data_IF_094551789549
#
_entry.id   IF_094551789549
#
_cell.length_a   1.000
_cell.length_b   1.000
_cell.length_c   1.000
_cell.angle_alpha   90.00
_cell.angle_beta   90.00
_cell.angle_gamma   90.00
#
_symmetry.space_group_name_H-M   'P 1'
#
loop_
_entity.id
_entity.type
_entity.pdbx_description
1 polymer ?
#
# COMPACT_ATOMS: atom_id res chain seq x y z
N UNK A 1 -20.96 -0.37 -32.50
CA UNK A 1 -21.00 0.16 -31.21
C UNK A 1 -21.32 -0.36 -30.35
N UNK A 2 -20.83 -0.66 -29.00
CA UNK A 2 -21.68 -1.54 -27.97
C UNK A 2 -22.82 -0.77 -26.99
N UNK A 3 -23.98 -1.28 -27.73
CA UNK A 3 -25.24 -0.01 -27.32
C UNK A 3 -25.28 -0.48 -25.85
N UNK A 4 -25.05 -1.98 -25.02
CA UNK A 4 -25.51 -2.31 -23.80
C UNK A 4 -24.41 -1.89 -22.91
N UNK A 5 -23.16 -1.90 -23.09
CA UNK A 5 -21.86 -0.97 -22.34
C UNK A 5 -22.57 0.49 -22.41
N UNK A 6 -23.00 1.37 -23.41
CA UNK A 6 -23.26 2.66 -23.19
C UNK A 6 -24.50 2.90 -22.31
N UNK A 7 -25.32 2.17 -22.53
CA UNK A 7 -26.56 2.08 -21.81
C UNK A 7 -25.81 1.80 -20.13
N UNK A 8 -25.39 1.13 -19.91
CA UNK A 8 -25.21 1.08 -18.08
C UNK A 8 -24.08 2.31 -17.67
N UNK A 9 -23.73 3.27 -18.77
CA UNK A 9 -22.76 4.09 -18.36
C UNK A 9 -23.69 5.57 -18.54
N UNK A 10 -24.78 5.51 -18.85
CA UNK A 10 -25.43 6.47 -18.46
C UNK A 10 -26.06 7.05 -17.35
N UNK A 11 -26.64 6.04 -16.68
CA UNK A 11 -26.56 6.73 -15.18
C UNK A 11 -25.68 7.55 -14.18
N UNK A 12 -24.12 6.77 -14.17
CA UNK A 12 -23.44 7.64 -14.08
C UNK A 12 -23.11 8.73 -14.52
N UNK A 13 -23.11 9.02 -15.75
CA UNK A 13 -23.09 10.21 -16.53
C UNK A 13 -23.65 11.26 -16.19
N UNK A 14 -25.10 11.30 -15.73
CA UNK A 14 -26.55 11.54 -15.78
C UNK A 14 -25.83 11.91 -13.58
N UNK A 15 -25.53 11.40 -13.08
CA UNK A 15 -25.30 11.54 -11.90
C UNK A 15 -23.74 12.55 -11.88
N UNK A 16 -22.97 12.15 -13.16
CA UNK A 16 -21.85 13.47 -13.05
C UNK A 16 -21.87 14.65 -13.51
N UNK A 17 -23.45 14.70 -14.02
CA UNK A 17 -23.94 16.11 -15.04
C UNK A 17 -23.74 17.72 -14.08
N UNK A 18 -23.98 17.40 -12.74
CA UNK A 18 -23.85 18.29 -12.32
C UNK A 18 -22.52 19.44 -12.34
N UNK A 19 -21.20 18.22 -12.66
CA UNK A 19 -20.11 19.01 -12.72
C UNK A 19 -19.35 19.02 -14.19
N UNK A 20 -19.43 19.91 -14.58
CA UNK A 20 -18.95 20.51 -16.01
C UNK A 20 -17.34 20.89 -16.19
N UNK A 21 -17.24 21.87 -15.24
CA UNK A 21 -15.71 22.51 -15.39
C UNK A 21 -14.53 21.57 -14.16
N UNK A 22 -13.35 21.46 -14.70
CA UNK A 22 -12.50 20.74 -14.28
C UNK A 22 -12.06 21.60 -12.29
N UNK A 23 -12.61 22.72 -12.03
CA UNK A 23 -12.05 23.38 -11.02
C UNK A 23 -13.72 22.87 -10.25
N UNK A 24 -14.87 22.83 -10.32
CA UNK A 24 -15.77 22.13 -9.60
C UNK A 24 -15.51 21.16 -9.62
N UNK A 25 -15.15 20.13 -10.61
CA UNK A 25 -14.53 18.39 -10.28
C UNK A 25 -13.40 18.29 -9.00
N UNK A 26 -12.97 18.91 -9.42
CA UNK A 26 -11.10 19.14 -7.88
C UNK A 26 -12.13 19.70 -6.86
N UNK A 27 -12.62 20.65 -6.53
CA UNK A 27 -13.39 21.52 -5.34
C UNK A 27 -14.47 19.69 -4.91
N UNK A 28 -14.79 19.40 -5.01
CA UNK A 28 -15.67 18.35 -5.73
C UNK A 28 -15.45 16.98 -4.68
N UNK A 29 -13.70 16.47 -5.02
CA UNK A 29 -13.04 15.46 -4.31
C UNK A 29 -12.24 16.12 -3.51
N UNK A 30 -12.27 17.34 -3.55
CA UNK A 30 -11.17 18.01 -2.22
C UNK A 30 -12.20 18.00 -0.91
N UNK A 31 -13.18 18.53 -1.46
CA UNK A 31 -14.59 18.30 0.00
C UNK A 31 -14.69 16.83 0.60
N UNK A 32 -14.66 16.13 0.07
CA UNK A 32 -14.62 14.78 0.55
C UNK A 32 -13.42 14.21 1.12
N UNK A 33 -12.43 14.99 1.33
CA UNK A 33 -10.85 14.46 1.97
C UNK A 33 -11.18 15.59 2.85
N UNK A 34 -10.13 15.03 4.21
CA UNK A 34 -10.04 15.58 5.59
C UNK A 34 -9.31 17.05 5.73
N UNK A 35 -9.58 17.86 4.31
CA UNK A 35 -9.26 19.10 4.76
C UNK A 35 -9.66 20.46 3.93
N UNK A 36 -10.23 20.92 5.39
CA UNK A 36 -11.44 22.23 5.43
C UNK A 36 -10.91 22.99 5.43
N UNK A 37 -9.80 23.76 3.91
CA UNK A 37 -8.82 24.85 3.68
C UNK A 37 -9.92 25.73 2.78
N UNK A 38 -9.65 26.83 2.27
CA UNK A 38 -9.60 28.11 1.40
C UNK A 38 -9.86 27.05 -0.03
N UNK A 39 -10.64 27.48 -0.76
CA UNK A 39 -10.74 27.03 -2.12
C UNK A 39 -9.30 26.89 -3.06
N UNK A 40 -8.88 27.60 -2.87
CA UNK A 40 -7.31 27.59 -3.84
C UNK A 40 -6.57 25.94 -3.16
N UNK A 41 -6.68 26.61 -1.59
CA UNK A 41 -5.94 24.84 -1.03
C UNK A 41 -6.54 23.35 -0.96
N UNK A 42 -7.90 23.68 -1.12
CA UNK A 42 -8.58 22.39 -1.80
C UNK A 42 -8.27 21.96 -3.16
N UNK A 43 -8.57 23.16 -4.12
CA UNK A 43 -8.14 22.93 -5.75
C UNK A 43 -6.40 21.96 -5.69
N UNK A 44 -5.47 22.67 -4.98
CA UNK A 44 -4.12 22.45 -4.88
C UNK A 44 -3.85 20.72 -4.79
N UNK A 45 -4.69 20.60 -2.92
CA UNK A 45 -4.79 19.20 -2.69
C UNK A 45 -5.41 18.28 -3.25
N UNK A 46 -6.82 18.47 -4.09
CA UNK A 46 -6.93 17.27 -4.82
C UNK A 46 -6.06 16.98 -6.30
N UNK A 47 -5.18 18.21 -6.93
CA UNK A 47 -4.31 17.91 -7.86
C UNK A 47 -3.33 16.90 -7.58
N UNK A 48 -2.96 17.61 -6.68
CA UNK A 48 -2.11 16.27 -5.28
C UNK A 48 -2.31 14.69 -4.96
N UNK A 49 -3.35 14.96 -5.12
CA UNK A 49 -4.00 13.79 -4.95
C UNK A 49 -3.83 13.09 -6.52
N UNK A 50 -4.92 13.43 -7.68
CA UNK A 50 -5.08 13.04 -8.84
C UNK A 50 -3.52 12.92 -9.27
N UNK A 51 -1.88 13.20 -8.78
CA UNK A 51 -0.66 13.20 -8.97
C UNK A 51 -0.57 12.06 -8.18
N UNK A 52 -0.51 12.13 -6.84
CA UNK A 52 0.68 10.97 -6.21
C UNK A 52 -0.36 9.72 -5.92
N UNK A 53 -1.27 9.63 -5.59
CA UNK A 53 -2.24 8.99 -5.13
C UNK A 53 -3.53 8.08 -6.20
N UNK A 54 -3.79 8.97 -7.19
CA UNK A 54 -4.26 8.29 -8.20
C UNK A 54 -3.29 7.39 -9.06
N UNK A 55 -3.49 6.10 -9.05
CA UNK A 55 -2.70 5.51 -10.31
C UNK A 55 -1.31 5.64 -9.86
N UNK A 56 -0.64 5.69 -9.36
CA UNK A 56 0.61 6.48 -8.69
C UNK A 56 1.72 5.00 -9.74
N UNK A 57 1.44 3.78 -10.02
CA UNK A 57 2.09 2.75 -10.77
C UNK A 57 2.24 3.08 -11.73
N UNK A 58 1.43 3.86 -12.32
CA UNK A 58 1.50 4.49 -14.50
C UNK A 58 2.55 6.07 -14.25
N UNK A 59 2.45 6.90 -13.26
CA UNK A 59 2.75 8.39 -13.38
C UNK A 59 2.57 8.58 -12.23
N UNK A 60 3.78 9.29 -11.15
CA UNK A 60 3.46 10.42 -10.30
C UNK A 60 4.06 11.75 -10.49
N UNK A 61 4.63 12.20 -12.11
CA UNK A 61 4.82 13.14 -12.73
C UNK A 61 3.63 14.17 -13.34
N UNK A 62 3.78 15.33 -13.61
CA UNK A 62 2.94 16.16 -13.49
C UNK A 62 2.57 16.18 -15.09
N UNK A 63 1.27 16.20 -15.67
CA UNK A 63 0.99 15.92 -17.26
C UNK A 63 0.70 14.88 -17.57
N UNK A 64 1.16 13.53 -16.87
CA UNK A 64 0.48 12.63 -17.53
C UNK A 64 -0.79 11.62 -17.08
N UNK A 65 -2.00 12.65 -16.64
CA UNK A 65 -3.12 12.21 -16.89
C UNK A 65 -3.60 11.56 -17.86
N UNK A 66 -3.15 12.17 -18.57
CA UNK A 66 -4.37 11.15 -19.80
C UNK A 66 -3.55 9.43 -20.36
N UNK A 67 -2.75 9.04 -19.76
CA UNK A 67 -2.39 7.74 -19.52
C UNK A 67 -2.95 7.11 -18.26
N UNK A 68 -3.12 8.01 -16.85
CA UNK A 68 -4.09 7.55 -15.95
C UNK A 68 -5.45 7.36 -16.09
N UNK A 69 -6.05 8.35 -17.00
CA UNK A 69 -7.24 8.08 -17.46
C UNK A 69 -7.88 7.26 -18.46
N UNK A 70 -6.68 6.86 -19.40
CA UNK A 70 -7.03 5.29 -20.66
C UNK A 70 -6.94 4.19 -19.39
N UNK A 71 -6.24 3.89 -18.41
CA UNK A 71 -6.03 2.92 -17.89
C UNK A 71 -7.34 2.86 -17.20
N UNK A 72 -7.76 3.96 -16.22
CA UNK A 72 -9.06 3.96 -15.35
C UNK A 72 -10.15 3.67 -16.28
N UNK A 73 -10.32 3.91 -17.55
CA UNK A 73 -11.45 3.43 -18.61
C UNK A 73 -11.28 1.93 -19.57
N UNK A 74 -10.02 1.49 -19.13
CA UNK A 74 -10.00 -0.02 -18.83
C UNK A 74 -10.50 -0.62 -18.23
N UNK A 75 -9.93 -0.26 -16.97
CA UNK A 75 -10.99 -0.39 -15.31
C UNK A 75 -12.47 -0.75 -15.51
N UNK A 76 -12.61 0.08 -15.65
CA UNK A 76 -14.51 0.69 -15.82
C UNK A 76 -14.84 -0.21 -17.46
N UNK A 77 -13.96 -1.25 -18.39
CA UNK A 77 -14.08 -1.25 -19.32
C UNK A 77 -14.55 -3.40 -19.29
N UNK A 78 -13.52 -3.63 -18.17
CA UNK A 78 -13.57 -4.66 -17.64
C UNK A 78 -14.32 -4.93 -16.39
N UNK A 79 -14.92 -3.98 -15.49
CA UNK A 79 -16.11 -3.86 -14.59
C UNK A 79 -16.95 -4.18 -15.77
N UNK A 80 -17.49 -3.53 -16.94
CA UNK A 80 -18.82 -3.67 -17.47
C UNK A 80 -19.11 -5.18 -18.60
N UNK A 81 -17.57 -5.87 -18.80
CA UNK A 81 -17.90 -7.00 -19.33
C UNK A 81 -17.92 -7.79 -18.48
N UNK A 82 -17.37 -7.74 -17.18
CA UNK A 82 -17.95 -8.43 -16.16
C UNK A 82 -20.21 -8.67 -15.75
N UNK A 83 -20.32 -7.48 -15.80
CA UNK A 83 -21.40 -6.96 -15.43
C UNK A 83 -22.73 -7.99 -16.40
N UNK A 84 -21.82 -7.26 -17.72
CA UNK A 84 -22.70 -8.27 -19.15
C UNK A 84 -22.72 -9.97 -19.24
N UNK A 85 -21.70 -10.13 -18.31
CA UNK A 85 -21.59 -11.79 -18.73
C UNK A 85 -20.81 -12.24 -19.65
N UNK A 86 -19.78 -11.12 -20.34
CA UNK A 86 -18.76 -11.23 -21.36
C UNK A 86 -17.44 -12.06 -20.85
N UNK A 87 -17.66 -11.78 -19.76
CA UNK A 87 -16.00 -12.43 -19.05
C UNK A 87 -16.62 -12.71 -17.72
N UNK A 88 -15.95 -13.73 -16.91
CA UNK A 88 -16.53 -14.21 -15.80
C UNK A 88 -15.21 -13.48 -14.58
N UNK A 89 -16.13 -13.57 -13.45
CA UNK A 89 -15.20 -12.64 -12.53
C UNK A 89 -13.66 -13.52 -12.20
N UNK A 90 -12.58 -12.86 -11.16
CA UNK A 90 -11.49 -13.28 -11.35
C UNK A 90 -11.19 -13.70 -9.80
N UNK A 91 -10.94 -14.98 -9.86
CA UNK A 91 -10.61 -15.83 -9.19
C UNK A 91 -9.84 -15.32 -7.63
N UNK A 92 -10.25 -14.83 -7.10
CA UNK A 92 -9.27 -14.43 -5.77
C UNK A 92 -7.68 -15.46 -5.57
N UNK A 93 -8.72 -16.41 -5.06
CA UNK A 93 -7.58 -18.00 -4.83
C UNK A 93 -6.42 -18.07 -5.67
N UNK A 94 -6.77 -18.09 -6.48
CA UNK A 94 -5.66 -18.13 -8.04
C UNK A 94 -4.36 -17.67 -7.40
N UNK A 95 -3.03 -18.78 -7.32
CA UNK A 95 -2.16 -18.50 -6.54
C UNK A 95 -0.89 -17.64 -7.35
N UNK A 96 -0.90 -17.65 -8.71
CA UNK A 96 -0.52 -17.22 -9.40
C UNK A 96 -1.06 -15.36 -9.60
N UNK A 97 -1.63 -15.00 -9.32
CA UNK A 97 -2.28 -13.41 -8.83
C UNK A 97 -1.66 -13.24 -7.14
N UNK A 98 -1.11 -13.98 -7.15
CA UNK A 98 -0.58 -13.66 -5.25
C UNK A 98 1.28 -13.60 -5.73
N UNK A 99 1.44 -13.41 -5.02
CA UNK A 99 3.00 -12.91 -4.77
C UNK A 99 3.69 -13.49 -3.03
N UNK A 100 4.91 -13.60 -3.12
CA UNK A 100 5.64 -13.90 -1.77
C UNK A 100 6.83 -13.01 -1.25
N UNK A 101 6.32 -12.52 -0.61
CA UNK A 101 6.94 -11.31 0.31
C UNK A 101 8.17 -12.44 1.15
N UNK A 102 9.37 -12.77 0.50
CA UNK A 102 10.22 -13.12 0.92
C UNK A 102 11.51 -12.06 2.18
N UNK A 103 12.47 -12.15 2.85
CA UNK A 103 13.05 -12.25 3.60
C UNK A 103 13.48 -10.76 2.76
N UNK A 104 13.54 -10.43 1.75
CA UNK A 104 14.37 -9.15 0.71
C UNK A 104 13.60 -7.72 0.73
N UNK A 105 11.93 -8.21 0.16
CA UNK A 105 11.41 -7.16 0.08
C UNK A 105 10.68 -6.78 2.04
N UNK A 106 10.45 -7.82 2.36
CA UNK A 106 10.24 -7.51 4.06
C UNK A 106 11.42 -6.54 4.92
N UNK A 107 12.65 -7.15 4.50
CA UNK A 107 13.89 -6.72 5.60
C UNK A 107 14.09 -4.89 4.70
N UNK A 108 13.70 -4.86 3.45
CA UNK A 108 13.61 -3.35 2.58
C UNK A 108 12.87 -2.79 3.02
N UNK A 109 11.71 -2.95 3.40
CA UNK A 109 10.48 -2.15 4.31
C UNK A 109 10.75 -2.15 5.57
N UNK A 110 10.93 -2.84 6.45
CA UNK A 110 11.38 -2.62 7.79
C UNK A 110 12.51 -1.41 7.82
N UNK A 111 13.96 -1.77 7.17
CA UNK A 111 14.62 -0.59 6.60
C UNK A 111 14.23 0.62 6.78
N UNK A 112 13.09 0.95 5.49
CA UNK A 112 12.96 2.16 5.18
C UNK A 112 11.63 2.98 6.26
N UNK A 113 11.11 2.25 7.18
CA UNK A 113 10.31 2.37 7.98
C UNK A 113 11.35 3.37 9.29
N UNK A 114 12.44 2.59 9.55
CA UNK A 114 13.39 2.90 10.37
C UNK A 114 14.22 4.22 10.16
N UNK A 115 15.16 3.97 8.94
CA UNK A 115 15.78 4.94 8.35
C UNK A 115 14.67 6.18 7.75
N UNK A 116 13.36 6.36 7.90
CA UNK A 116 12.88 7.69 7.54
C UNK A 116 12.20 7.59 9.45
N UNK A 117 12.29 6.94 10.11
CA UNK A 117 12.36 7.68 11.71
C UNK A 117 13.60 8.08 11.66
N UNK A 118 14.84 7.97 11.57
CA UNK A 118 15.94 8.73 11.40
C UNK A 118 16.13 9.70 11.36
N UNK A 119 15.36 9.76 9.99
CA UNK A 119 15.78 10.90 9.38
C UNK A 119 15.10 11.86 9.64
N UNK A 120 13.83 12.02 10.43
CA UNK A 120 12.61 12.91 10.78
C UNK A 120 13.24 13.22 12.55
N UNK A 121 14.27 12.36 13.25
CA UNK A 121 14.71 12.34 14.38
C UNK A 121 15.71 13.57 14.40
N UNK A 122 16.91 13.34 13.28
CA UNK A 122 17.79 14.27 12.50
C UNK A 122 17.74 15.75 12.55
N UNK A 123 16.22 15.34 12.07
CA UNK A 123 15.74 16.84 11.45
C UNK A 123 15.24 17.88 12.56
N UNK A 124 14.33 16.90 13.72
CA UNK A 124 13.85 17.73 14.37
C UNK A 124 15.37 18.30 15.47
N UNK A 125 16.54 17.47 15.90
CA UNK A 125 17.66 17.87 16.72
C UNK A 125 18.04 18.94 15.71
N UNK A 126 18.15 19.39 14.24
CA UNK A 126 18.69 20.24 13.70
C UNK A 126 17.67 21.58 13.88
N UNK A 127 16.75 21.47 14.07
CA UNK A 127 15.51 22.74 13.98
C UNK A 127 15.77 23.16 15.46
N UNK A 128 15.84 22.44 16.70
CA UNK A 128 16.57 22.37 18.11
C UNK A 128 17.42 23.23 18.21
N UNK A 129 18.92 22.75 17.26
CA UNK A 129 19.93 23.62 17.31
C UNK A 129 19.81 24.87 16.82
N UNK A 130 18.82 25.20 15.78
CA UNK A 130 18.93 26.39 15.36
C UNK A 130 17.85 27.50 16.21
N UNK A 131 16.93 27.27 16.88
CA UNK A 131 15.74 27.57 17.21
C UNK A 131 17.23 28.17 19.03
N UNK A 132 18.27 27.00 19.31
CA UNK A 132 18.22 27.64 20.29
C UNK A 132 20.19 28.14 20.48
N UNK A 133 20.41 28.87 19.35
CA UNK A 133 21.79 29.33 18.32
C UNK A 133 22.82 28.39 18.46
N UNK A 134 22.22 26.69 19.29
CA UNK A 134 23.74 25.98 19.19
C UNK A 134 24.06 25.60 17.65
N UNK A 135 25.43 25.30 17.52
CA UNK A 135 26.21 24.34 16.58
C UNK A 135 25.57 23.34 16.63
N UNK A 136 25.02 22.68 15.22
CA UNK A 136 24.67 21.63 14.69
C UNK A 136 26.17 20.34 14.78
N UNK A 137 26.14 19.29 15.93
CA UNK A 137 26.64 18.21 15.61
C UNK A 137 26.29 17.26 15.07
N UNK A 138 26.37 16.60 13.72
CA UNK A 138 26.11 15.74 12.88
C UNK A 138 26.11 14.05 14.11
N UNK A 139 27.13 14.10 14.58
CA UNK A 139 27.41 12.64 15.38
C UNK A 139 26.44 12.28 16.60
N UNK A 140 26.29 13.81 17.11
CA UNK A 140 24.86 13.71 18.45
C UNK A 140 23.93 13.57 17.75
N UNK A 141 23.52 13.91 16.26
CA UNK A 141 22.27 14.03 15.47
C UNK A 141 22.08 12.43 15.25
N UNK A 142 22.76 11.81 14.63
CA UNK A 142 22.58 10.27 14.11
C UNK A 142 22.97 9.51 15.17
N UNK A 143 21.58 8.84 15.89
CA UNK A 143 21.10 7.98 16.32
C UNK A 143 21.63 6.34 16.04
N UNK A 144 22.69 5.82 15.83
CA UNK A 144 22.69 4.64 15.00
C UNK A 144 21.58 3.57 15.88
N UNK A 145 21.42 3.78 17.48
CA UNK A 145 20.33 2.52 18.14
C UNK A 145 19.02 2.62 17.30
N UNK A 146 18.64 3.59 16.72
CA UNK A 146 17.19 3.60 16.45
C UNK A 146 17.08 2.32 14.95
N UNK A 147 18.04 2.12 14.29
CA UNK A 147 18.18 0.72 13.22
C UNK A 147 18.61 0.06 13.77
N UNK A 148 19.81 -0.22 14.89
CA UNK A 148 20.34 -1.98 15.44
C UNK A 148 19.03 -2.25 16.65
N UNK A 149 18.77 -0.93 17.44
CA UNK A 149 17.61 -1.92 17.81
C UNK A 149 16.15 -2.61 17.60
N UNK A 150 15.44 -1.52 16.18
CA UNK A 150 14.53 -1.44 15.27
C UNK A 150 14.24 -2.98 14.87
N UNK A 151 15.73 -3.43 14.17
CA UNK A 151 16.09 -4.82 13.06
C UNK A 151 15.90 -5.56 14.56
N UNK A 152 16.96 -5.42 15.71
CA UNK A 152 16.77 -6.16 16.60
C UNK A 152 16.05 -7.03 16.94
N UNK A 153 14.79 -6.08 17.38
CA UNK A 153 13.28 -6.45 18.40
C UNK A 153 12.81 -6.96 17.05
N UNK A 154 12.27 -6.47 15.86
CA UNK A 154 11.55 -6.94 14.91
C UNK A 154 11.95 -8.30 14.59
N UNK A 155 13.25 -8.48 14.26
CA UNK A 155 13.61 -10.40 13.94
C UNK A 155 13.56 -11.03 15.67
N UNK A 156 13.36 -10.59 16.68
CA UNK A 156 13.82 -11.18 17.95
C UNK A 156 11.63 -11.42 18.20
N UNK A 157 11.22 -10.46 18.23
CA UNK A 157 9.89 -11.07 18.11
C UNK A 157 8.98 -11.55 17.52
N UNK A 158 8.98 -11.32 16.19
CA UNK A 158 8.22 -11.33 14.78
C UNK A 158 7.08 -10.36 14.57
N UNK A 159 7.77 -9.07 15.53
CA UNK A 159 6.47 -7.98 15.15
C UNK A 159 7.10 -7.29 14.13
N UNK A 160 6.56 -6.81 13.13
CA UNK A 160 6.99 -6.33 11.85
C UNK A 160 6.49 -4.32 11.31
N UNK A 161 6.91 -3.34 11.94
CA UNK A 161 6.19 -2.47 11.73
C UNK A 161 6.37 -1.48 13.19
N UNK A 162 5.63 -0.45 13.07
CA UNK A 162 6.02 0.46 14.20
C UNK A 162 5.49 0.12 15.13
N UNK A 163 6.22 -0.19 16.64
CA UNK A 163 5.66 -0.54 18.07
C UNK A 163 4.36 0.35 18.49
N UNK A 164 4.72 1.55 17.93
CA UNK A 164 3.33 2.47 18.41
C UNK A 164 1.97 2.30 17.79
N UNK A 165 2.41 1.57 16.49
CA UNK A 165 0.85 0.84 15.66
C UNK A 165 0.82 -0.46 15.79
N UNK A 166 0.93 -1.04 16.53
CA UNK A 166 0.68 -2.81 16.79
C UNK A 166 -0.61 -3.53 16.19
N UNK A 167 -1.28 -2.83 16.08
CA UNK A 167 -2.71 -3.31 15.56
C UNK A 167 -2.34 -3.26 13.81
N UNK A 168 -1.35 -2.75 13.07
CA UNK A 168 -1.40 -2.62 11.96
C UNK A 168 -0.20 -3.44 11.52
N UNK A 169 0.73 -3.99 12.83
CA UNK A 169 2.06 -4.57 12.26
C UNK A 169 1.84 -6.10 11.83
N UNK A 170 2.60 -6.86 10.72
CA UNK A 170 2.64 -8.14 10.36
C UNK A 170 3.37 -8.81 11.80
N UNK A 171 2.70 -9.71 12.19
CA UNK A 171 3.13 -10.51 13.84
C UNK A 171 3.33 -11.88 12.97
N UNK A 172 4.40 -12.68 13.84
CA UNK A 172 4.92 -13.94 13.51
C UNK A 172 5.64 -14.07 12.47
N UNK A 173 6.78 -12.91 11.91
CA UNK A 173 7.32 -13.12 10.45
C UNK A 173 8.16 -13.72 10.45
N UNK A 174 8.88 -12.98 12.00
CA UNK A 174 10.40 -14.14 12.53
C UNK A 174 9.78 -15.17 13.79
N UNK A 175 10.36 -16.34 13.16
CA UNK A 175 10.26 -16.98 14.36
C UNK A 175 11.61 -17.95 14.74
N UNK A 176 11.46 -18.66 15.58
CA UNK A 176 13.30 -19.50 16.36
C UNK A 176 12.56 -20.12 15.24
N UNK A 177 14.10 -20.63 14.90
CA UNK A 177 14.23 -21.65 14.17
C UNK A 177 14.25 -23.25 14.62
N UNK A 178 13.58 -24.17 14.02
CA UNK A 178 13.27 -25.40 14.43
C UNK A 178 14.19 -26.28 14.33
N UNK A 179 15.19 -26.99 15.22
CA UNK A 179 16.22 -28.06 14.97
C UNK A 179 16.12 -29.27 15.42
N UNK A 180 14.65 -29.22 15.79
CA UNK A 180 14.80 -31.49 16.48
C UNK A 180 15.02 -31.99 15.09
N UNK A 181 15.05 -32.02 13.73
CA UNK A 181 15.69 -32.53 12.75
C UNK A 181 16.35 -31.74 11.60
N UNK A 182 16.87 -32.77 10.93
CA UNK A 182 17.95 -31.88 10.00
C UNK A 182 16.52 -31.60 8.60
N UNK A 183 15.44 -32.75 8.45
CA UNK A 183 14.20 -32.50 7.62
C UNK A 183 13.35 -31.15 8.31
N UNK A 184 13.49 -30.89 9.29
CA UNK A 184 11.94 -30.33 10.12
C UNK A 184 12.92 -29.01 10.12
N UNK A 185 14.24 -28.95 9.87
CA UNK A 185 14.96 -27.55 9.82
C UNK A 185 15.08 -26.94 8.30
N UNK A 186 14.99 -28.05 7.36
CA UNK A 186 14.66 -27.51 6.04
C UNK A 186 13.50 -26.98 5.78
N UNK A 187 12.62 -28.07 5.68
CA UNK A 187 10.87 -27.69 5.66
C UNK A 187 10.41 -26.47 6.80
N UNK A 188 11.11 -26.11 7.89
CA UNK A 188 11.06 -24.62 8.26
C UNK A 188 11.52 -23.50 7.66
N UNK A 189 12.48 -23.26 7.01
CA UNK A 189 12.96 -22.37 6.23
C UNK A 189 12.23 -22.27 4.56
N UNK A 190 11.11 -23.09 4.20
CA UNK A 190 10.59 -23.24 2.85
C UNK A 190 9.21 -22.60 3.55
N UNK A 191 9.15 -22.75 4.60
CA UNK A 191 7.21 -22.00 5.03
C UNK A 191 7.50 -20.67 4.67
N UNK A 192 5.45 -20.74 3.63
CA UNK A 192 5.21 -19.00 3.97
C UNK A 192 4.08 -19.28 4.83
N UNK A 193 3.58 -17.93 4.81
CA UNK A 193 2.37 -17.50 5.80
C UNK A 193 1.18 -16.79 4.86
N UNK A 194 0.26 -17.07 5.25
CA UNK A 194 -1.27 -16.56 4.59
C UNK A 194 -1.82 -15.81 5.65
N UNK A 195 -1.79 -14.38 5.38
CA UNK A 195 -2.27 -13.32 6.40
C UNK A 195 -3.79 -13.42 6.51
N UNK A 196 -3.93 -14.56 7.24
CA UNK A 196 -5.51 -14.68 7.56
C UNK A 196 -6.06 -15.02 8.75
N UNK A 197 -6.91 -14.19 8.92
CA UNK A 197 -7.80 -14.08 10.32
C UNK A 197 -7.62 -15.10 11.42
N UNK A 198 -7.08 -15.49 12.17
CA UNK A 198 -7.40 -17.18 12.92
C UNK A 198 -8.74 -17.60 13.08
N UNK A 199 -9.81 -16.24 13.45
CA UNK A 199 -11.24 -16.82 14.11
C UNK A 199 -11.85 -16.95 12.61
N UNK A 200 -11.22 -16.64 11.40
CA UNK A 200 -12.18 -17.16 10.59
C UNK A 200 -12.70 -18.43 9.67
N UNK A 201 -13.53 -18.33 10.18
CA UNK A 201 -14.40 -20.24 9.28
C UNK A 201 -14.29 -19.57 7.69
N UNK A 202 -13.68 -19.06 7.16
CA UNK A 202 -13.48 -19.39 5.49
C UNK A 202 -12.97 -20.72 5.12
N UNK A 203 -13.68 -20.47 4.67
CA UNK A 203 -13.25 -22.26 3.99
C UNK A 203 -11.97 -22.25 3.17
N UNK A 204 -12.69 -21.27 2.13
CA UNK A 204 -11.85 -21.24 0.68
C UNK A 204 -10.34 -20.91 0.66
N UNK A 205 -9.83 -19.88 1.78
CA UNK A 205 -8.22 -19.83 1.35
C UNK A 205 -7.64 -21.03 2.17
N UNK A 206 -8.31 -21.85 2.46
CA UNK A 206 -7.82 -23.05 3.22
C UNK A 206 -7.80 -24.62 2.65
N UNK A 207 -8.73 -24.51 1.50
CA UNK A 207 -8.76 -25.32 0.39
C UNK A 207 -7.37 -25.00 -0.42
N UNK A 208 -7.02 -26.81 -0.77
CA UNK A 208 -5.87 -26.90 -1.73
C UNK A 208 -6.83 -26.64 -3.14
N UNK A 209 -6.30 -25.28 -3.48
CA UNK A 209 -6.51 -24.58 -5.16
C UNK A 209 -5.68 -25.44 -6.20
N UNK A 210 -6.38 -25.42 -7.60
CA UNK A 210 -5.35 -26.14 -8.37
C UNK A 210 -4.09 -25.46 -8.82
N UNK A 211 -3.76 -24.19 -8.86
CA UNK A 211 -3.11 -23.23 -9.30
C UNK A 211 -1.85 -23.26 -8.17
N UNK A 212 -1.57 -24.29 -7.52
CA UNK A 212 -0.83 -24.83 -6.76
C UNK A 212 0.27 -25.90 -7.12
N UNK A 213 -0.29 -26.75 -8.34
CA UNK A 213 0.37 -27.73 -8.84
C UNK A 213 1.70 -27.37 -9.39
N UNK A 214 2.49 -27.78 -9.40
CA UNK A 214 3.86 -27.46 -9.83
C UNK A 214 4.44 -26.56 -8.96
N UNK A 215 4.39 -25.73 -7.81
CA UNK A 215 5.16 -24.34 -7.29
C UNK A 215 5.82 -25.09 -5.99
#
# INVERSE_FOLDING_TARGET
TDTQMLELLKPSIEEGSVVQDRETALDFIAKRGANSGTKDRRLKFARDIMQREFLPHISQKEGQDTRKAYFFGYMIHRLLQCVLGRRDEDDRDHFGKKRLDLAGPLVANLFRILFLKLTKDVYKYLQRCVENNQDFNVQMAVKASIITNGLKYSLATGNWGDQKKAASAKAGVSQVLNRYTYASTLSHLRRTNTPVGRDGKLAKPRQLHNSHWGL
#
